data_IF_780546222701
#
_entry.id   IF_780546222701
#
_cell.length_a   1.000
_cell.length_b   1.000
_cell.length_c   1.000
_cell.angle_alpha   90.00
_cell.angle_beta   90.00
_cell.angle_gamma   90.00
#
_symmetry.space_group_name_H-M   'P 1'
#
loop_
_entity.id
_entity.type
_entity.pdbx_description
1 polymer ?
#
# COMPACT_ATOMS: atom_id res chain seq x y z
N UNK A 1 -7.85 -11.89 -11.78
CA UNK A 1 -7.88 -12.83 -9.85
C UNK A 1 -7.47 -10.91 -9.29
N UNK A 2 -8.18 -11.07 -8.43
CA UNK A 2 -8.00 -9.94 -7.05
C UNK A 2 -6.45 -9.52 -6.63
N UNK A 3 -6.21 -8.60 -7.26
CA UNK A 3 -4.99 -7.90 -6.63
C UNK A 3 -4.51 -7.85 -5.48
N UNK A 4 -3.23 -7.93 -5.03
CA UNK A 4 -2.77 -7.85 -3.66
C UNK A 4 -2.08 -6.02 -3.72
N UNK A 5 -2.78 -5.29 -2.54
CA UNK A 5 -2.17 -4.03 -2.42
C UNK A 5 -1.71 -3.53 -1.46
N UNK A 6 0.08 -4.02 -1.66
CA UNK A 6 0.68 -3.44 -0.19
C UNK A 6 0.58 -1.94 0.13
N UNK A 7 0.19 -1.85 1.25
CA UNK A 7 -0.02 0.22 1.80
C UNK A 7 0.92 -0.02 3.07
N UNK A 8 2.05 0.38 2.59
CA UNK A 8 3.86 0.90 3.52
C UNK A 8 3.34 1.90 4.31
N UNK A 9 4.04 1.52 5.52
CA UNK A 9 3.84 2.83 6.77
C UNK A 9 4.55 3.76 6.28
N UNK A 10 5.25 4.39 7.44
CA UNK A 10 6.27 5.69 7.52
C UNK A 10 7.51 5.50 6.75
N UNK A 11 7.96 6.04 6.24
CA UNK A 11 9.42 6.00 5.49
C UNK A 11 9.45 4.60 4.35
N UNK A 12 7.99 4.12 3.98
CA UNK A 12 7.71 2.65 3.06
C UNK A 12 8.45 1.69 3.67
N UNK A 13 8.41 0.59 2.80
CA UNK A 13 9.21 -0.32 2.79
C UNK A 13 9.78 -0.63 1.96
N UNK A 14 11.43 -0.60 2.94
CA UNK A 14 12.95 -0.68 2.07
C UNK A 14 12.81 -1.98 1.28
N UNK A 15 14.17 -2.32 1.16
CA UNK A 15 14.29 -4.11 0.48
C UNK A 15 14.47 -4.80 1.15
N UNK A 16 14.78 -4.28 2.35
CA UNK A 16 15.04 -5.59 3.61
C UNK A 16 13.36 -6.02 4.06
N UNK A 17 12.47 -5.01 3.61
CA UNK A 17 11.05 -5.12 4.61
C UNK A 17 10.23 -6.49 4.08
N UNK A 18 9.42 -6.95 4.85
CA UNK A 18 8.81 -7.93 4.01
C UNK A 18 7.93 -7.59 3.10
N UNK A 19 7.03 -6.72 3.44
CA UNK A 19 6.24 -6.24 2.33
C UNK A 19 6.54 -6.06 1.13
N UNK A 20 8.44 -5.63 0.87
CA UNK A 20 8.91 -5.53 -0.13
C UNK A 20 9.59 -7.24 -0.68
N UNK A 21 9.34 -8.27 -0.03
CA UNK A 21 9.81 -9.50 0.13
C UNK A 21 8.73 -10.23 -0.96
N UNK A 22 7.29 -10.11 0.10
CA UNK A 22 5.87 -10.16 -0.85
C UNK A 22 5.58 -9.77 -2.10
N UNK A 23 6.49 -8.20 -2.30
CA UNK A 23 5.94 -7.76 -3.37
C UNK A 23 6.40 -8.57 -4.96
N UNK A 24 8.22 -8.75 -4.40
CA UNK A 24 8.81 -9.85 -5.64
C UNK A 24 8.15 -11.29 -5.13
N UNK A 25 7.80 -12.18 -4.67
CA UNK A 25 7.29 -13.13 -4.20
C UNK A 25 6.07 -13.43 -4.83
N UNK A 26 5.17 -12.81 -4.69
CA UNK A 26 3.73 -12.82 -5.07
C UNK A 26 3.10 -12.15 -6.49
N UNK A 27 2.38 -12.82 -7.28
CA UNK A 27 1.93 -12.86 -8.56
C UNK A 27 1.05 -11.45 -8.24
N UNK A 28 0.72 -10.59 -9.35
CA UNK A 28 -0.48 -9.64 -8.81
C UNK A 28 -0.49 -8.65 -8.05
N UNK A 29 0.93 -8.30 -7.28
CA UNK A 29 0.91 -7.26 -6.79
C UNK A 29 1.66 -5.90 -6.83
N UNK A 30 0.46 -4.67 -6.21
CA UNK A 30 0.68 -3.18 -6.34
C UNK A 30 1.08 -2.82 -4.95
N UNK A 31 2.20 -1.69 -5.36
CA UNK A 31 2.58 -1.23 -3.89
C UNK A 31 1.92 0.62 -3.88
N UNK A 32 1.51 0.93 -3.28
CA UNK A 32 0.75 2.23 -2.56
C UNK A 32 2.02 3.32 -2.62
N UNK A 33 2.14 3.86 -3.74
CA UNK A 33 3.41 4.74 -3.82
C UNK A 33 2.91 6.44 -3.10
N UNK A 34 2.75 6.84 -1.59
CA UNK A 34 2.73 8.23 -1.16
C UNK A 34 3.40 9.16 -1.81
N UNK A 35 3.28 10.44 -2.22
CA UNK A 35 3.71 11.58 -2.48
C UNK A 35 4.52 12.19 -1.15
N UNK A 36 4.75 12.03 -0.02
CA UNK A 36 5.53 12.25 1.06
C UNK A 36 6.14 11.01 2.31
N UNK A 37 6.82 10.67 2.03
CA UNK A 37 7.24 9.44 3.06
C UNK A 37 8.14 9.94 4.39
N UNK A 38 8.09 11.19 4.41
CA UNK A 38 8.74 11.68 5.42
C UNK A 38 7.87 12.93 6.90
N UNK A 39 6.61 13.60 6.12
CA UNK A 39 5.74 13.84 6.39
C UNK A 39 4.38 13.05 6.56
N UNK A 40 3.56 12.32 7.71
CA UNK A 40 2.61 11.58 7.45
C UNK A 40 1.74 11.86 7.62
N UNK A 41 0.87 11.48 6.22
CA UNK A 41 -0.45 13.13 6.55
C UNK A 41 -1.91 11.94 6.38
N UNK A 42 -2.66 11.49 7.18
CA UNK A 42 -3.60 10.26 6.88
C UNK A 42 -4.69 11.04 6.27
N UNK A 43 -5.15 12.02 5.88
CA UNK A 43 -6.40 12.01 4.81
C UNK A 43 -5.77 12.03 3.40
N UNK A 44 -4.19 12.28 3.30
CA UNK A 44 -4.09 12.48 1.82
C UNK A 44 -3.43 10.76 1.65
N UNK A 45 -2.64 9.88 2.71
CA UNK A 45 -2.44 8.80 2.39
C UNK A 45 -3.57 7.72 2.13
N UNK A 46 -4.48 8.59 2.87
CA UNK A 46 -6.03 7.22 2.69
C UNK A 46 -6.65 7.60 1.61
N UNK A 47 -6.86 8.95 0.94
CA UNK A 47 -7.16 9.51 -0.51
C UNK A 47 -6.34 8.55 -1.41
N UNK A 48 -5.33 8.39 -1.48
CA UNK A 48 -3.97 7.76 -2.01
C UNK A 48 -4.63 6.03 -1.86
N UNK A 49 -4.33 5.86 -1.09
CA UNK A 49 -4.96 4.04 -0.94
C UNK A 49 -6.25 3.84 -1.71
N UNK A 50 -7.64 4.64 -1.90
CA UNK A 50 -8.58 4.76 -2.49
C UNK A 50 -8.51 4.91 -3.81
N UNK A 51 -7.75 5.97 -4.17
CA UNK A 51 -7.67 5.87 -5.92
C UNK A 51 -7.08 4.83 -6.40
N UNK A 52 -5.96 4.02 -5.42
CA UNK A 52 -5.31 2.57 -6.17
C UNK A 52 -6.36 1.94 -6.40
N UNK A 53 -7.31 1.91 -5.38
CA UNK A 53 -8.21 0.52 -5.18
C UNK A 53 -9.60 1.09 -6.10
N UNK A 54 -9.56 2.17 -6.21
CA UNK A 54 -10.78 2.37 -7.36
C UNK A 54 -10.27 2.33 -8.64
N UNK A 55 -9.18 2.23 -8.91
CA UNK A 55 -8.53 1.93 -10.34
C UNK A 55 -8.80 0.53 -10.97
N UNK A 56 -9.01 -0.59 -9.67
CA UNK A 56 -8.92 -2.33 -10.20
C UNK A 56 -10.22 -2.30 -10.13
N UNK A 57 -10.35 -3.60 -11.31
CA UNK A 57 -11.93 -3.40 -11.73
C UNK A 57 -12.00 -4.95 -10.83
N UNK A 58 -11.50 -5.30 -10.30
CA UNK A 58 -12.07 -6.64 -9.18
C UNK A 58 -11.55 -6.49 -7.85
N UNK A 59 -12.38 -7.13 -6.71
CA UNK A 59 -11.34 -7.12 -5.33
C UNK A 59 -10.26 -7.07 -5.24
N UNK A 60 -9.73 -6.35 -4.06
CA UNK A 60 -8.31 -6.29 -3.44
C UNK A 60 -8.28 -6.29 -2.01
N UNK A 61 -6.80 -7.04 -1.98
CA UNK A 61 -6.31 -7.73 -1.20
C UNK A 61 -5.49 -6.77 -0.53
N UNK A 62 -5.89 -6.02 0.54
CA UNK A 62 -4.90 -5.40 1.70
C UNK A 62 -3.64 -5.68 2.26
N UNK A 63 -2.57 -5.75 2.01
CA UNK A 63 -1.94 -6.00 2.79
C UNK A 63 -0.94 -4.49 3.44
N UNK A 64 -1.68 -3.86 4.68
CA UNK A 64 -0.88 -3.04 5.44
C UNK A 64 -0.09 -3.16 6.23
N UNK A 65 0.76 -2.33 6.74
CA UNK A 65 1.57 -1.75 7.85
C UNK A 65 1.72 -0.44 8.46
N UNK A 66 2.06 -0.62 9.96
CA UNK A 66 1.89 0.52 10.96
C UNK A 66 1.26 1.63 10.30
N UNK A 67 1.90 2.72 10.04
CA UNK A 67 0.54 4.06 10.05
C UNK A 67 -0.05 3.50 8.70
N UNK A 68 0.52 3.00 7.92
CA UNK A 68 -0.53 2.37 6.14
C UNK A 68 -1.44 1.25 6.99
N UNK A 69 -1.80 0.61 8.07
CA UNK A 69 -3.09 0.26 8.69
C UNK A 69 -4.08 1.53 9.05
N UNK A 70 -3.87 2.39 8.94
CA UNK A 70 -4.44 3.92 9.22
C UNK A 70 -4.98 3.80 8.07
N UNK A 71 -4.39 4.49 7.10
CA UNK A 71 -4.60 4.81 5.99
C UNK A 71 -5.48 4.23 4.95
N UNK A 72 -5.47 3.14 5.07
CA UNK A 72 -6.31 1.76 4.67
C UNK A 72 -7.74 0.78 5.29
N UNK A 73 -8.17 1.99 6.38
CA UNK A 73 -9.60 1.75 7.25
C UNK A 73 -10.42 2.68 6.14
#
# INVERSE_FOLDING_TARGET
>A
MAAILIVPGLHDSGPAHWQTWFEHTLGDTLRVNQADWEGPCLPEWAARVGEVIAAQSESVWVVAHSFGCLAAV
#
